data_IF_838910459848
#
_entry.id   IF_838910459848
#
_cell.length_a   1.000
_cell.length_b   1.000
_cell.length_c   1.000
_cell.angle_alpha   90.00
_cell.angle_beta   90.00
_cell.angle_gamma   90.00
#
_symmetry.space_group_name_H-M   'P 1'
#
loop_
_entity.id
_entity.type
_entity.pdbx_description
1 polymer ?
#
# COMPACT_ATOMS: atom_id res chain seq x y z
N UNK A 1 26.68 10.55 -11.02
CA UNK A 1 26.30 8.98 -10.99
C UNK A 1 25.66 8.48 -11.87
N UNK A 2 25.45 7.73 -13.10
CA UNK A 2 24.45 7.49 -13.66
C UNK A 2 23.43 6.22 -12.84
N UNK A 3 22.28 6.74 -12.21
CA UNK A 3 21.73 5.60 -11.71
C UNK A 3 21.14 4.66 -12.86
N UNK A 4 21.39 3.13 -12.54
CA UNK A 4 20.68 2.40 -13.21
C UNK A 4 19.05 2.35 -13.36
N UNK A 5 18.50 2.99 -14.70
CA UNK A 5 17.85 3.17 -14.53
C UNK A 5 16.45 1.02 -14.37
N UNK A 6 17.13 0.34 -14.22
CA UNK A 6 16.74 -0.95 -14.00
C UNK A 6 16.65 -1.09 -12.67
N UNK A 7 17.42 -0.93 -12.00
CA UNK A 7 17.46 -0.52 -10.19
C UNK A 7 16.02 -0.19 -9.87
N UNK A 8 16.09 1.35 -10.52
CA UNK A 8 14.91 2.35 -10.06
C UNK A 8 13.53 1.80 -10.75
N UNK A 9 13.60 0.99 -11.50
CA UNK A 9 12.30 0.35 -12.33
C UNK A 9 11.65 -0.69 -11.23
N UNK A 10 12.11 -1.72 -10.61
CA UNK A 10 11.89 -2.11 -9.65
C UNK A 10 11.96 -1.77 -7.72
N UNK A 11 12.53 -0.58 -7.60
CA UNK A 11 11.61 0.59 -6.66
C UNK A 11 10.21 0.24 -5.85
N UNK A 12 9.59 0.12 -6.83
CA UNK A 12 8.38 0.02 -6.59
C UNK A 12 7.52 -1.29 -5.54
N UNK A 13 8.35 -2.73 -6.40
CA UNK A 13 8.14 -3.92 -5.94
C UNK A 13 9.15 -4.36 -4.83
N UNK A 14 10.39 -3.38 -4.23
CA UNK A 14 11.38 -3.36 -3.41
C UNK A 14 10.41 -2.89 -2.29
N UNK A 15 10.00 -2.09 -2.50
CA UNK A 15 9.13 -0.95 -1.31
C UNK A 15 7.78 -1.85 -0.99
N UNK A 16 7.00 -2.11 -1.91
CA UNK A 16 5.77 -3.24 -1.68
C UNK A 16 6.55 -4.43 -0.76
N UNK A 17 7.53 -5.42 -1.20
CA UNK A 17 7.62 -6.26 -0.34
C UNK A 17 8.42 -5.66 0.97
N UNK A 18 9.06 -5.21 1.25
CA UNK A 18 9.84 -4.49 2.44
C UNK A 18 8.46 -3.96 3.54
N UNK A 19 7.53 -2.93 2.66
CA UNK A 19 6.34 -2.66 3.57
C UNK A 19 5.68 -3.80 3.96
N UNK A 20 5.22 -4.90 3.40
CA UNK A 20 4.02 -5.99 3.48
C UNK A 20 5.06 -7.18 4.74
N UNK A 21 6.31 -6.97 4.42
CA UNK A 21 7.26 -7.53 5.16
C UNK A 21 7.28 -7.02 6.99
N UNK A 22 7.21 -5.62 7.24
CA UNK A 22 7.34 -5.03 8.36
C UNK A 22 5.85 -5.43 8.94
N UNK A 23 4.87 -4.94 8.04
CA UNK A 23 3.36 -4.89 8.22
C UNK A 23 3.54 -6.50 9.22
N UNK A 24 3.80 -7.25 8.53
CA UNK A 24 3.51 -8.67 8.49
C UNK A 24 4.37 -9.28 10.06
N UNK A 25 5.26 -8.46 10.24
CA UNK A 25 6.08 -9.55 11.53
C UNK A 25 5.30 -8.45 12.41
N UNK A 26 5.25 -7.00 12.46
CA UNK A 26 4.31 -6.54 13.68
C UNK A 26 2.97 -7.20 13.94
N UNK A 27 2.44 -7.34 13.04
CA UNK A 27 0.83 -8.31 12.97
C UNK A 27 1.31 -9.41 13.36
N UNK A 28 1.87 -10.63 13.08
CA UNK A 28 2.09 -11.78 13.78
C UNK A 28 2.28 -11.63 15.16
N UNK A 29 3.36 -10.97 15.54
CA UNK A 29 3.39 -10.68 17.22
C UNK A 29 1.60 -10.62 17.78
N UNK A 30 0.79 -9.43 17.42
CA UNK A 30 -0.08 -8.93 17.35
C UNK A 30 -1.37 -9.91 17.93
N UNK A 31 -1.16 -11.11 16.38
CA UNK A 31 -2.30 -12.18 16.00
C UNK A 31 -1.83 -12.93 16.98
N UNK A 32 -0.73 -13.45 17.22
CA UNK A 32 -0.51 -14.58 17.82
C UNK A 32 -0.40 -14.55 19.34
N UNK A 33 -0.73 -13.49 20.29
CA UNK A 33 -1.20 -12.90 21.57
C UNK A 33 -2.58 -12.87 21.53
N UNK A 34 -3.65 -12.89 20.25
CA UNK A 34 -4.93 -12.53 20.15
C UNK A 34 -5.00 -14.29 20.29
N UNK A 35 -4.74 -14.78 19.54
CA UNK A 35 -4.84 -16.43 19.43
C UNK A 35 -4.52 -17.42 20.14
N UNK A 36 -3.29 -16.74 21.19
CA UNK A 36 -3.28 -17.28 22.74
C UNK A 36 -4.09 -16.47 23.64
N UNK A 37 -5.31 -15.38 23.70
CA UNK A 37 -6.06 -15.11 24.22
C UNK A 37 -7.16 -16.10 24.28
N UNK A 38 -7.51 -16.50 23.13
CA UNK A 38 -8.90 -16.92 22.76
C UNK A 38 -8.90 -18.55 22.44
N UNK A 39 -7.21 -18.96 23.07
CA UNK A 39 -7.11 -20.44 23.42
C UNK A 39 -6.82 -21.02 22.08
N UNK A 40 -6.66 -20.28 20.80
CA UNK A 40 -6.73 -21.45 19.54
C UNK A 40 -5.25 -21.36 19.17
N UNK A 41 -4.42 -20.98 19.86
CA UNK A 41 -2.71 -21.16 19.72
C UNK A 41 -2.26 -22.26 20.34
N UNK A 42 -2.58 -22.85 21.39
CA UNK A 42 -2.91 -24.03 21.90
C UNK A 42 -3.10 -25.39 20.90
N UNK A 43 -3.99 -25.13 20.25
CA UNK A 43 -4.29 -26.28 19.20
C UNK A 43 -3.35 -26.02 18.37
N UNK A 44 -2.83 -24.75 17.39
CA UNK A 44 -2.67 -24.99 16.14
C UNK A 44 -1.11 -25.48 16.62
N UNK A 45 -0.02 -25.15 17.52
CA UNK A 45 1.31 -25.90 18.28
C UNK A 45 1.31 -27.24 18.57
N UNK A 46 -0.38 -27.84 19.23
CA UNK A 46 -0.27 -29.21 18.92
C UNK A 46 -0.05 -29.95 17.89
N UNK A 47 -0.94 -29.25 16.39
CA UNK A 47 -0.28 -30.12 14.96
C UNK A 47 0.89 -29.31 14.53
N UNK A 48 1.28 -28.07 14.90
CA UNK A 48 2.55 -27.44 14.57
C UNK A 48 3.37 -27.00 15.66
N UNK A 49 5.17 -27.14 15.14
CA UNK A 49 5.67 -26.45 16.29
C UNK A 49 5.37 -24.86 16.34
N UNK A 50 6.25 -24.09 17.74
CA UNK A 50 5.81 -22.87 17.93
C UNK A 50 6.77 -21.95 16.87
N UNK A 51 8.10 -22.41 15.71
CA UNK A 51 8.44 -22.05 15.57
C UNK A 51 7.80 -22.03 13.91
N UNK A 52 7.30 -23.51 13.54
CA UNK A 52 6.20 -23.40 12.28
C UNK A 52 5.26 -22.42 12.37
N UNK A 53 4.27 -22.60 13.69
CA UNK A 53 3.33 -21.47 13.83
C UNK A 53 3.66 -20.35 13.29
N UNK A 54 4.80 -19.88 13.75
CA UNK A 54 5.29 -18.46 13.78
C UNK A 54 5.54 -17.70 12.04
N UNK A 55 6.03 -19.02 11.74
CA UNK A 55 6.37 -18.69 10.35
C UNK A 55 5.42 -18.61 9.89
N UNK A 56 4.32 -19.56 9.54
CA UNK A 56 2.99 -19.54 8.99
C UNK A 56 1.98 -18.12 8.85
N UNK A 57 1.90 -17.88 10.72
CA UNK A 57 1.20 -16.62 10.10
C UNK A 57 2.25 -15.60 9.86
N UNK A 58 3.18 -15.16 10.13
CA UNK A 58 4.00 -14.44 8.92
C UNK A 58 3.88 -14.71 7.63
N UNK A 59 4.08 -15.69 6.86
CA UNK A 59 3.76 -15.62 5.48
C UNK A 59 2.47 -15.37 5.43
N UNK A 60 1.59 -15.50 6.01
CA UNK A 60 -0.04 -15.47 5.17
C UNK A 60 -0.14 -14.16 5.58
N UNK A 61 0.07 -13.01 6.80
CA UNK A 61 0.39 -11.49 6.75
C UNK A 61 0.89 -10.96 5.47
N UNK A 62 2.26 -11.41 5.36
CA UNK A 62 3.27 -11.35 4.29
C UNK A 62 2.39 -11.30 3.25
N UNK A 63 1.87 -12.23 3.05
CA UNK A 63 1.16 -12.60 1.43
C UNK A 63 -0.08 -11.35 1.12
N UNK A 64 -0.65 -11.29 2.34
CA UNK A 64 -1.92 -10.49 2.48
C UNK A 64 -1.80 -9.21 2.18
N UNK A 65 -0.99 -8.70 2.58
CA UNK A 65 0.04 -7.16 2.37
C UNK A 65 0.64 -6.90 1.31
N UNK A 66 1.52 -7.70 0.80
CA UNK A 66 1.93 -7.92 -1.00
C UNK A 66 0.82 -8.08 -1.85
N UNK A 67 -0.50 -8.83 -1.96
CA UNK A 67 -1.37 -8.82 -2.68
C UNK A 67 -2.00 -7.20 -2.72
N UNK A 68 -2.46 -6.65 -1.01
CA UNK A 68 -3.41 -5.86 -1.07
C UNK A 68 -2.43 -4.48 -1.90
N UNK A 69 -1.22 -4.09 -1.27
CA UNK A 69 -0.17 -3.20 -1.94
C UNK A 69 -0.32 -3.16 -3.37
N UNK A 70 0.05 -4.71 -3.91
CA UNK A 70 0.36 -4.99 -5.48
C UNK A 70 -0.96 -4.36 -6.31
N UNK A 71 -2.34 -4.75 -5.35
CA UNK A 71 -3.37 -4.70 -6.32
C UNK A 71 -3.81 -3.25 -6.28
N UNK A 72 -3.14 -2.16 -5.35
CA UNK A 72 -3.17 -0.83 -4.96
C UNK A 72 -2.09 0.05 -6.11
N UNK A 73 -0.70 -0.56 -6.04
CA UNK A 73 -0.02 -0.08 -7.19
C UNK A 73 -0.73 -0.65 -8.35
N UNK A 74 -1.72 -1.56 -9.14
CA UNK A 74 -2.27 -1.87 -10.31
C UNK A 74 -3.37 -0.12 -10.54
N UNK A 75 -3.77 -0.42 -9.64
CA UNK A 75 -5.13 1.03 -9.88
C UNK A 75 -4.46 2.23 -9.60
N UNK A 76 -3.15 2.28 -8.91
CA UNK A 76 -2.70 3.55 -8.69
C UNK A 76 -2.02 4.16 -9.93
N UNK A 77 -1.38 3.20 -10.89
CA UNK A 77 -1.05 3.10 -11.95
C UNK A 77 -1.84 3.28 -13.67
N UNK A 78 -3.35 2.77 -13.58
CA UNK A 78 -4.51 2.84 -14.27
C UNK A 78 -5.02 3.87 -13.79
N UNK A 79 -5.02 4.95 -12.51
CA UNK A 79 -5.73 5.93 -12.67
C UNK A 79 -5.02 7.34 -13.03
N UNK A 80 -3.35 7.08 -12.82
CA UNK A 80 -2.56 7.96 -13.36
C UNK A 80 -2.26 8.17 -15.04
N UNK A 81 -2.64 6.29 -15.67
CA UNK A 81 -2.75 6.78 -17.16
C UNK A 81 -3.87 6.85 -17.83
N UNK A 82 -4.64 6.78 -17.23
CA UNK A 82 -6.05 7.64 -17.24
C UNK A 82 -6.03 8.90 -17.15
N UNK A 83 -5.97 9.88 -16.12
CA UNK A 83 -5.85 10.76 -15.80
C UNK A 83 -4.49 11.63 -16.63
N UNK A 84 -3.51 11.30 -16.46
CA UNK A 84 -2.55 11.94 -17.91
C UNK A 84 -2.96 11.33 -19.47
N UNK A 85 -3.58 10.40 -19.88
CA UNK A 85 -4.36 10.59 -20.77
C UNK A 85 -5.52 11.59 -21.26
N UNK A 86 -6.58 11.77 -20.24
CA UNK A 86 -6.94 13.16 -20.65
C UNK A 86 -6.60 14.03 -20.17
N UNK A 87 -5.58 14.84 -19.50
CA UNK A 87 -4.83 15.85 -19.49
C UNK A 87 -3.42 16.65 -19.53
N UNK A 88 -2.80 15.55 -20.07
CA UNK A 88 -1.41 15.46 -20.64
C UNK A 88 -1.41 15.92 -22.07
N UNK A 89 -0.56 16.77 -22.67
CA UNK A 89 -0.43 16.50 -23.86
C UNK A 89 0.47 15.71 -24.69
N UNK A 90 1.06 14.80 -24.41
CA UNK A 90 2.00 14.11 -24.86
C UNK A 90 1.66 12.78 -25.42
N UNK A 91 1.79 12.47 -27.01
CA UNK A 91 1.29 11.14 -27.53
C UNK A 91 2.66 10.36 -27.28
N UNK A 92 3.54 10.30 -26.40
CA UNK A 92 4.50 9.45 -26.12
C UNK A 92 4.76 9.10 -24.37
N UNK A 93 3.84 9.66 -23.68
CA UNK A 93 4.06 9.24 -22.58
C UNK A 93 5.52 9.62 -21.71
N UNK A 94 5.97 10.73 -21.69
CA UNK A 94 7.34 10.97 -21.12
C UNK A 94 6.88 11.83 -19.88
N UNK A 95 5.68 12.40 -19.52
CA UNK A 95 5.24 13.09 -18.07
C UNK A 95 5.18 11.80 -17.49
N UNK A 96 5.16 10.12 -17.53
CA UNK A 96 4.87 8.96 -16.59
C UNK A 96 6.13 9.09 -16.47
N UNK A 97 6.82 9.34 -17.15
CA UNK A 97 8.44 8.80 -16.55
C UNK A 97 9.17 9.55 -15.61
N UNK A 98 8.66 11.00 -15.50
CA UNK A 98 9.27 12.12 -14.49
C UNK A 98 8.48 11.63 -13.56
N UNK A 99 7.86 10.96 -13.17
CA UNK A 99 6.74 10.02 -11.83
C UNK A 99 7.70 9.15 -11.13
N UNK A 100 8.43 8.47 -12.11
CA UNK A 100 9.03 7.35 -11.38
C UNK A 100 9.95 7.53 -9.96
N UNK A 101 10.66 8.42 -10.23
CA UNK A 101 11.55 8.81 -9.49
C UNK A 101 10.81 9.03 -7.65
N UNK A 102 9.58 9.08 -7.56
CA UNK A 102 8.67 9.32 -6.55
C UNK A 102 8.90 7.34 -5.94
N UNK A 103 8.95 6.78 -6.57
CA UNK A 103 9.47 5.21 -6.03
C UNK A 103 10.07 5.32 -4.83
N UNK A 104 11.10 6.11 -5.09
CA UNK A 104 12.30 5.95 -4.35
C UNK A 104 11.85 6.40 -2.40
N UNK A 105 10.37 7.16 -2.47
CA UNK A 105 9.92 7.87 -1.26
C UNK A 105 9.20 6.68 -0.60
N UNK A 106 8.62 5.21 -1.13
CA UNK A 106 8.55 4.43 -0.76
C UNK A 106 9.20 3.45 -0.68
N UNK A 107 10.38 3.04 -0.87
CA UNK A 107 11.42 2.34 -0.56
C UNK A 107 12.17 2.96 0.60
N UNK A 108 12.75 4.37 0.65
CA UNK A 108 13.35 4.72 1.72
C UNK A 108 11.83 4.68 3.09
N UNK A 109 10.84 5.01 3.07
CA UNK A 109 10.08 4.95 3.81
C UNK A 109 9.47 3.28 4.51
N UNK A 110 9.63 2.10 3.68
CA UNK A 110 9.96 0.93 3.75
C UNK A 110 11.06 0.72 4.38
N UNK A 111 11.88 1.05 4.55
CA UNK A 111 13.08 0.88 5.16
C UNK A 111 13.58 1.40 6.52
N UNK A 112 12.95 2.45 6.69
CA UNK A 112 12.12 3.40 7.84
C UNK A 112 11.43 2.58 8.47
N UNK A 113 10.39 1.93 8.27
CA UNK A 113 9.76 0.96 8.74
C UNK A 113 10.06 -0.12 9.86
N UNK A 114 11.08 -0.87 9.42
CA UNK A 114 12.08 -1.87 10.16
C UNK A 114 12.41 -0.86 11.55
N UNK A 115 12.03 -0.20 11.90
CA UNK A 115 13.13 0.99 13.07
C UNK A 115 11.65 0.41 14.08
N UNK A 116 10.66 0.39 13.68
CA UNK A 116 9.42 0.42 14.17
C UNK A 116 8.78 -0.70 14.55
N UNK A 117 9.26 -1.67 14.00
CA UNK A 117 8.58 -3.83 14.15
C UNK A 117 8.11 -3.94 15.20
N UNK A 118 8.34 -3.70 16.45
CA UNK A 118 7.64 -3.91 17.70
C UNK A 118 6.27 -3.05 18.08
N UNK A 119 6.09 -2.31 17.04
CA UNK A 119 4.78 -1.01 17.74
C UNK A 119 4.00 -1.50 15.93
N UNK A 120 3.10 -1.87 15.78
CA UNK A 120 2.25 -2.11 14.52
C UNK A 120 1.81 -0.31 14.48
N UNK A 121 1.59 -0.18 15.06
CA UNK A 121 0.80 1.54 15.07
C UNK A 121 1.99 2.18 14.25
N UNK A 122 2.99 2.35 14.99
CA UNK A 122 4.18 2.75 14.57
C UNK A 122 4.39 2.27 13.38
N UNK A 123 4.59 1.12 12.73
CA UNK A 123 5.08 1.01 11.38
C UNK A 123 3.66 1.49 10.21
N UNK A 124 2.75 1.70 10.35
CA UNK A 124 1.14 2.01 10.20
C UNK A 124 1.46 3.65 9.64
N UNK A 125 1.77 4.36 11.00
CA UNK A 125 2.26 5.77 10.73
C UNK A 125 3.47 6.07 9.85
N UNK A 126 4.19 5.34 9.87
CA UNK A 126 5.29 5.44 8.81
C UNK A 126 5.01 5.12 7.22
N UNK A 127 4.50 4.26 7.65
CA UNK A 127 3.25 3.94 5.89
C UNK A 127 2.21 5.41 5.08
N UNK A 128 1.39 5.77 6.50
CA UNK A 128 1.02 6.50 6.36
C UNK A 128 1.64 8.03 6.20
N UNK A 129 2.51 8.03 6.35
CA UNK A 129 3.30 9.58 6.33
C UNK A 129 4.37 9.62 5.17
N UNK A 130 4.30 8.18 4.57
CA UNK A 130 4.71 7.55 3.57
C UNK A 130 4.45 8.03 2.20
N UNK A 131 2.78 8.17 2.21
CA UNK A 131 1.62 8.25 1.44
C UNK A 131 1.54 9.78 1.40
N UNK A 132 1.58 10.13 2.30
CA UNK A 132 1.39 11.87 2.48
C UNK A 132 2.95 12.75 1.74
N UNK A 133 3.70 12.34 2.16
CA UNK A 133 4.68 12.49 1.26
C UNK A 133 5.31 12.73 -0.13
N UNK A 134 4.46 11.15 -0.61
CA UNK A 134 4.61 11.11 -1.59
C UNK A 134 3.24 11.86 -2.37
N UNK A 135 2.15 12.28 -1.94
CA UNK A 135 1.15 12.78 -2.15
C UNK A 135 1.52 14.46 -2.28
N UNK A 136 1.97 14.87 -1.59
CA UNK A 136 3.22 16.19 -1.74
C UNK A 136 3.90 16.23 -3.18
N UNK A 137 4.90 15.11 -3.04
CA UNK A 137 5.75 15.10 -4.30
C UNK A 137 4.99 14.98 -5.68
N UNK A 138 4.00 14.45 -5.58
CA UNK A 138 2.87 14.15 -6.73
C UNK A 138 2.57 15.51 -7.05
N UNK A 139 1.74 16.50 -5.91
CA UNK A 139 0.96 17.41 -6.86
C UNK A 139 2.08 18.32 -6.86
N UNK A 140 3.50 18.25 -6.73
CA UNK A 140 4.68 19.41 -6.83
C UNK A 140 4.94 18.99 -8.44
N UNK A 141 5.00 17.53 -8.71
CA UNK A 141 5.33 17.19 -9.75
C UNK A 141 4.59 17.71 -11.08
N UNK A 142 3.29 17.22 -10.81
CA UNK A 142 1.90 17.69 -12.09
C UNK A 142 2.04 19.50 -12.08
N UNK A 143 2.10 19.75 -11.42
CA UNK A 143 2.09 21.60 -11.25
C UNK A 143 3.36 21.85 -11.78
N UNK A 144 4.67 21.33 -12.15
CA UNK A 144 5.67 21.56 -13.03
C UNK A 144 5.25 21.27 -14.68
N UNK A 145 4.57 20.12 -14.73
CA UNK A 145 4.52 19.72 -15.72
C UNK A 145 3.72 20.17 -16.90
N UNK A 146 2.69 21.02 -16.29
CA UNK A 146 0.96 21.01 -17.07
C UNK A 146 0.74 22.63 -16.43
N UNK A 147 0.14 23.40 -17.29
CA UNK A 147 -0.53 24.52 -17.30
C UNK A 147 -1.38 24.10 -15.64
N UNK A 148 -1.55 25.23 -14.98
CA UNK A 148 -2.30 25.37 -13.66
C UNK A 148 -3.69 24.59 -14.00
N UNK A 149 -4.43 24.84 -14.63
CA UNK A 149 -5.69 24.59 -14.74
C UNK A 149 -5.62 22.83 -15.19
N UNK A 150 -4.68 22.53 -15.89
CA UNK A 150 -4.90 21.26 -16.48
C UNK A 150 -4.48 20.10 -15.15
N UNK A 151 -3.39 20.80 -14.69
CA UNK A 151 -2.91 20.17 -13.05
C UNK A 151 -3.87 19.93 -12.60
N UNK A 152 -4.63 21.17 -11.91
CA UNK A 152 -6.16 20.79 -11.23
C UNK A 152 -7.46 20.07 -11.61
N UNK A 153 -7.46 20.31 -12.99
CA UNK A 153 -8.11 18.78 -13.72
C UNK A 153 -7.63 17.71 -13.59
N UNK A 154 -6.47 17.49 -13.52
CA UNK A 154 -5.88 16.19 -13.50
C UNK A 154 -6.36 16.05 -11.34
N UNK A 155 -5.86 16.42 -10.94
CA UNK A 155 -5.80 15.90 -9.69
C UNK A 155 -7.05 16.47 -8.94
N UNK A 156 -8.14 16.11 -9.27
CA UNK A 156 -9.80 16.16 -9.28
C UNK A 156 -9.90 14.84 -9.98
N UNK A 157 -10.08 14.87 -10.87
CA UNK A 157 -10.44 13.47 -11.68
C UNK A 157 -9.59 12.54 -10.83
N UNK A 158 -8.99 12.41 -10.46
CA UNK A 158 -7.16 11.12 -9.60
C UNK A 158 -8.05 11.13 -8.02
N UNK A 159 -8.85 12.63 -7.59
CA UNK A 159 -9.32 12.21 -6.21
C UNK A 159 -10.78 11.91 -5.77
N UNK A 160 -11.48 11.96 -7.59
CA UNK A 160 -12.66 11.41 -7.42
C UNK A 160 -12.66 9.65 -7.63
N UNK A 161 -11.39 9.35 -8.41
CA UNK A 161 -11.76 7.83 -8.49
C UNK A 161 -11.05 6.81 -7.34
N UNK A 162 -10.34 7.68 -6.33
CA UNK A 162 -9.64 7.07 -5.37
C UNK A 162 -11.07 7.22 -4.10
N UNK A 163 -12.00 8.50 -4.39
CA UNK A 163 -13.36 8.39 -3.54
C UNK A 163 -14.24 6.91 -3.91
N UNK A 164 -14.25 7.48 -4.87
CA UNK A 164 -15.30 6.00 -5.73
C UNK A 164 -14.64 5.11 -5.24
N UNK A 165 -13.90 4.82 -5.78
CA UNK A 165 -13.07 3.15 -5.00
C UNK A 165 -13.37 2.86 -3.42
N UNK A 166 -12.12 3.90 -2.85
CA UNK A 166 -13.01 3.78 -1.52
C UNK A 166 -14.42 3.80 -0.84
N UNK A 167 -14.67 4.56 -1.30
CA UNK A 167 -16.52 4.62 -0.67
C UNK A 167 -17.29 3.20 -1.47
N UNK A 168 -17.22 3.01 -2.40
CA UNK A 168 -17.58 1.29 -3.09
C UNK A 168 -16.71 0.44 -2.09
N UNK A 169 -15.44 0.09 -1.83
CA UNK A 169 -14.92 -0.27 -0.66
C UNK A 169 -15.62 -0.81 0.58
N UNK A 170 -15.94 0.77 1.54
CA UNK A 170 -16.28 0.65 2.83
C UNK A 170 -17.50 0.41 2.81
N UNK A 171 -18.54 0.78 1.34
CA UNK A 171 -19.69 0.42 1.98
C UNK A 171 -20.08 -1.25 1.17
N UNK A 172 -19.29 -2.14 0.41
CA UNK A 172 -19.43 -3.29 -0.04
C UNK A 172 -19.14 -4.10 1.84
N UNK A 173 -17.85 -3.69 2.17
CA UNK A 173 -17.64 -4.11 3.95
C UNK A 173 -18.84 -3.76 4.97
N UNK A 174 -19.19 -2.60 4.65
CA UNK A 174 -20.72 -2.45 5.80
C UNK A 174 -21.56 -3.44 5.52
N UNK A 175 -22.55 -3.30 3.90
CA UNK A 175 -22.81 -4.29 3.68
C UNK A 175 -22.79 -5.88 4.32
N UNK A 176 -21.55 -6.23 4.00
CA UNK A 176 -20.95 -7.83 4.29
C UNK A 176 -21.10 -8.05 5.64
N UNK A 177 -20.70 -6.88 6.54
CA UNK A 177 -20.51 -6.75 8.12
C UNK A 177 -22.02 -6.49 8.20
N UNK A 178 -23.18 -6.12 8.22
CA UNK A 178 -24.57 -6.10 8.26
C UNK A 178 -25.15 -7.26 8.19
N UNK A 179 -24.87 -8.07 6.89
CA UNK A 179 -25.70 -9.32 6.84
C UNK A 179 -25.38 -10.51 7.15
N UNK A 180 -23.81 -10.06 7.53
CA UNK A 180 -23.46 -11.04 8.79
C UNK A 180 -24.03 -11.19 10.16
N UNK A 181 -24.23 -10.10 10.67
CA UNK A 181 -25.47 -9.54 11.67
C UNK A 181 -26.69 -10.03 12.08
N UNK A 182 -27.00 -10.04 10.36
CA UNK A 182 -28.50 -10.64 10.07
C UNK A 182 -28.62 -12.06 10.21
N UNK A 183 -27.76 -12.57 9.98
CA UNK A 183 -27.60 -13.85 10.11
C UNK A 183 -27.32 -14.71 11.47
N UNK A 184 -26.42 -14.07 12.36
CA UNK A 184 -26.17 -14.24 13.54
C UNK A 184 -27.35 -14.17 14.75
N UNK A 185 -27.89 -12.98 14.84
CA UNK A 185 -29.02 -12.38 15.52
C UNK A 185 -30.51 -12.97 14.96
#
# INVERSE_FOLDING_TARGET
>A
MKTNVYLLSYAPLIGIILFSMSLAIATSEYVIQWLTRVGVYSEIIALLSVQESKVLVLVVFFTIYFMLFSAFKLVADTFNQLGFAFFARETNGSSLHRLKPGATIFLVGSGISFLFLNSLLAVIAVLLGTFVLYLFYYIWQVSQLMSTFRAIGLLLIQAMMWAILLSGLAWAMLRLFNSVGDIIL
#
